data_IF_922408248253
#
_entry.id   IF_922408248253
#
_cell.length_a   1.000
_cell.length_b   1.000
_cell.length_c   1.000
_cell.angle_alpha   90.00
_cell.angle_beta   90.00
_cell.angle_gamma   90.00
#
_symmetry.space_group_name_H-M   'P 1'
#
loop_
_entity.id
_entity.type
_entity.pdbx_description
1 polymer ?
#
# COMPACT_ATOMS: atom_id res chain seq x y z
N UNK A 1 -29.37 -39.38 3.35
CA UNK A 1 -29.39 -37.75 3.59
C UNK A 1 -28.21 -36.80 3.78
N UNK A 2 -28.40 -35.73 2.09
CA UNK A 2 -27.13 -34.82 2.51
C UNK A 2 -25.72 -35.24 2.18
N UNK A 3 -24.95 -35.46 1.35
CA UNK A 3 -23.42 -34.67 0.56
C UNK A 3 -23.83 -33.21 0.68
N UNK A 4 -23.16 -32.42 1.36
CA UNK A 4 -22.25 -31.11 1.39
C UNK A 4 -21.04 -31.26 0.48
N UNK A 5 -21.25 -31.13 -0.58
CA UNK A 5 -20.78 -30.84 -1.86
C UNK A 5 -19.56 -29.47 -1.89
N UNK A 6 -18.34 -30.35 -2.28
CA UNK A 6 -17.44 -28.65 -2.11
C UNK A 6 -17.51 -27.72 -2.89
N UNK A 7 -17.25 -26.32 -2.36
CA UNK A 7 -16.81 -24.98 -3.21
C UNK A 7 -14.88 -25.29 -3.04
N UNK A 8 -14.74 -25.66 -4.10
CA UNK A 8 -13.84 -25.77 -4.53
C UNK A 8 -13.69 -24.38 -5.79
N UNK A 9 -13.78 -23.08 -5.54
CA UNK A 9 -13.13 -21.80 -5.94
C UNK A 9 -11.87 -22.06 -6.74
N UNK A 10 -12.36 -23.08 -8.06
CA UNK A 10 -10.88 -22.96 -9.02
C UNK A 10 -11.21 -22.23 -10.22
N UNK A 11 -11.13 -20.94 -10.07
CA UNK A 11 -11.66 -19.97 -11.39
C UNK A 11 -10.26 -19.64 -11.51
N UNK A 12 -8.95 -19.53 -12.23
CA UNK A 12 -8.36 -18.58 -12.37
C UNK A 12 -8.61 -16.59 -12.08
N UNK A 13 -7.21 -16.37 -11.44
CA UNK A 13 -7.14 -14.67 -10.97
C UNK A 13 -6.55 -14.74 -12.54
N UNK A 14 -7.57 -14.51 -13.65
CA UNK A 14 -6.72 -14.57 -15.06
C UNK A 14 -5.74 -12.94 -15.23
N UNK A 15 -5.26 -13.09 -16.97
CA UNK A 15 -4.71 -11.74 -16.76
C UNK A 15 -5.31 -10.59 -17.25
N UNK A 16 -7.02 -10.92 -17.04
CA UNK A 16 -7.48 -9.67 -16.98
C UNK A 16 -7.44 -9.05 -15.35
N UNK A 17 -7.74 -9.95 -14.62
CA UNK A 17 -7.32 -8.95 -13.12
C UNK A 17 -5.95 -8.41 -13.32
N UNK A 18 -5.05 -8.46 -13.71
CA UNK A 18 -3.46 -7.93 -13.58
C UNK A 18 -3.72 -6.65 -14.71
N UNK A 19 -4.04 -7.13 -15.67
CA UNK A 19 -4.19 -6.00 -16.41
C UNK A 19 -4.85 -4.50 -15.72
N UNK A 20 -6.30 -4.65 -15.45
CA UNK A 20 -7.29 -3.78 -14.92
C UNK A 20 -6.78 -3.09 -13.54
N UNK A 21 -5.96 -3.94 -12.86
CA UNK A 21 -5.14 -3.04 -11.90
C UNK A 21 -3.72 -2.57 -12.31
N UNK A 22 -2.87 -2.88 -13.35
CA UNK A 22 -2.12 -2.20 -13.91
C UNK A 22 -2.64 -0.67 -14.45
N UNK A 23 -4.23 -0.78 -15.15
CA UNK A 23 -4.62 0.37 -15.55
C UNK A 23 -4.93 1.37 -14.10
N UNK A 24 -5.32 0.97 -13.65
CA UNK A 24 -5.65 1.92 -12.54
C UNK A 24 -4.26 2.62 -11.84
N UNK A 25 -3.40 2.01 -11.62
CA UNK A 25 -2.06 2.52 -11.17
C UNK A 25 -1.48 3.17 -12.12
N UNK A 26 -2.12 3.03 -13.28
CA UNK A 26 -1.14 4.35 -14.33
C UNK A 26 -2.41 5.47 -14.51
N UNK A 27 -3.65 4.91 -14.04
CA UNK A 27 -4.09 6.59 -13.83
C UNK A 27 -4.56 7.08 -12.24
N UNK A 28 -3.67 6.70 -11.40
CA UNK A 28 -3.33 7.42 -9.67
C UNK A 28 -2.61 6.61 -9.11
N UNK A 29 -1.04 7.70 -8.96
CA UNK A 29 -0.21 8.02 -7.97
C UNK A 29 -0.59 6.67 -6.90
N UNK A 30 -1.24 6.57 -6.56
CA UNK A 30 -1.79 5.80 -5.13
C UNK A 30 -2.70 4.97 -5.76
N UNK A 31 -2.45 3.94 -6.78
CA UNK A 31 -3.18 2.79 -7.28
C UNK A 31 -2.64 1.51 -5.76
N UNK A 32 -3.46 0.68 -6.81
CA UNK A 32 -3.60 -0.52 -6.04
C UNK A 32 -2.31 -1.08 -5.56
N UNK A 33 -1.22 -0.75 -7.09
CA UNK A 33 0.27 -1.55 -6.65
C UNK A 33 0.58 -0.92 -5.22
N UNK A 34 0.63 0.67 -5.17
CA UNK A 34 1.39 1.56 -4.03
C UNK A 34 0.60 0.64 -2.41
N UNK A 35 -0.83 0.45 -2.49
CA UNK A 35 -1.56 0.09 -1.36
C UNK A 35 -0.72 -1.70 -0.75
N UNK A 36 -0.55 -2.44 -1.89
CA UNK A 36 -0.73 -3.63 -1.98
C UNK A 36 0.90 -4.22 -1.38
N UNK A 37 1.61 -3.25 -2.30
CA UNK A 37 3.14 -3.63 -2.45
C UNK A 37 4.13 -2.58 -2.04
N UNK A 38 3.78 -1.43 -1.86
CA UNK A 38 5.16 0.03 -1.80
C UNK A 38 5.21 0.65 -0.43
N UNK A 39 3.35 0.58 -0.16
CA UNK A 39 3.89 1.25 1.14
C UNK A 39 4.00 0.45 2.35
N UNK A 40 3.96 -1.28 2.25
CA UNK A 40 4.48 -2.48 3.40
C UNK A 40 5.80 -2.20 3.26
N UNK A 41 6.26 -1.69 2.18
CA UNK A 41 7.72 -2.15 1.91
C UNK A 41 8.43 -0.41 2.59
N UNK A 42 7.60 0.63 2.79
CA UNK A 42 8.44 1.88 3.04
C UNK A 42 8.14 1.73 4.72
N UNK A 43 7.23 1.18 5.22
CA UNK A 43 6.86 0.69 6.92
C UNK A 43 7.65 0.07 6.99
N UNK A 44 8.50 -0.95 6.71
CA UNK A 44 8.97 -2.29 7.18
C UNK A 44 10.55 -1.52 7.08
N UNK A 45 10.64 -0.89 5.57
CA UNK A 45 12.66 -0.09 5.70
C UNK A 45 12.55 1.13 6.70
N UNK A 46 11.59 1.70 7.04
CA UNK A 46 11.73 2.58 8.59
C UNK A 46 11.55 2.28 9.30
N UNK A 47 10.37 1.50 9.99
CA UNK A 47 10.35 0.53 11.00
C UNK A 47 10.74 -1.02 11.36
N UNK A 48 11.99 -0.74 11.32
CA UNK A 48 12.48 -2.27 11.33
C UNK A 48 12.17 -2.90 12.67
N UNK A 49 11.67 -2.38 13.51
CA UNK A 49 11.74 -3.10 15.07
C UNK A 49 10.01 -2.65 15.44
N UNK A 50 8.61 -3.39 14.38
CA UNK A 50 7.70 -2.44 15.16
C UNK A 50 7.00 -2.53 16.34
N UNK A 51 8.06 -3.17 17.22
CA UNK A 51 7.60 -3.16 18.69
C UNK A 51 8.02 -2.20 19.01
N UNK A 52 9.29 -1.98 19.44
CA UNK A 52 9.84 -0.55 20.06
C UNK A 52 9.19 0.30 19.04
N UNK A 53 8.97 0.79 17.84
CA UNK A 53 7.76 1.85 17.15
C UNK A 53 7.10 1.50 16.14
N UNK A 54 6.19 1.65 16.75
CA UNK A 54 4.86 1.68 15.70
C UNK A 54 4.86 2.48 15.06
N UNK A 55 4.62 2.28 13.51
CA UNK A 55 4.01 3.01 12.39
C UNK A 55 2.71 3.62 12.29
N UNK A 56 3.14 5.12 12.19
CA UNK A 56 1.41 6.05 11.96
C UNK A 56 1.51 5.94 10.39
N UNK A 57 0.78 5.24 9.99
CA UNK A 57 0.63 5.48 8.37
C UNK A 57 -0.94 6.92 8.70
N UNK A 58 -1.04 8.17 7.68
CA UNK A 58 -1.89 8.71 7.14
C UNK A 58 -1.87 9.31 5.79
N UNK A 59 -2.99 9.38 5.53
CA UNK A 59 -3.62 9.66 4.11
C UNK A 59 -4.46 10.56 4.38
N UNK A 60 -3.88 11.55 3.92
CA UNK A 60 -4.45 12.98 3.25
C UNK A 60 -5.77 12.87 2.24
N UNK A 61 -6.79 13.18 2.12
CA UNK A 61 -8.18 13.40 1.17
C UNK A 61 -7.58 14.53 0.65
N UNK A 62 -8.56 14.77 -0.79
CA UNK A 62 -8.84 15.80 -1.30
C UNK A 62 -9.71 17.06 -0.99
N UNK A 63 -10.74 16.61 0.42
CA UNK A 63 -11.36 17.71 1.38
C UNK A 63 -10.67 17.93 2.25
N UNK A 64 -9.46 17.55 2.49
CA UNK A 64 -8.37 18.00 3.58
C UNK A 64 -8.69 16.90 4.82
N UNK A 65 -9.70 15.71 4.52
CA UNK A 65 -9.26 15.23 6.17
C UNK A 65 -8.05 14.03 6.29
N UNK A 66 -7.76 13.54 6.64
CA UNK A 66 -6.17 13.26 7.33
C UNK A 66 -6.75 11.79 7.94
N UNK A 67 -6.89 10.59 7.18
CA UNK A 67 -7.19 9.34 7.78
C UNK A 67 -5.92 8.69 8.25
N UNK A 68 -6.05 8.16 10.19
CA UNK A 68 -4.76 7.42 11.02
C UNK A 68 -5.22 5.96 10.19
N UNK A 69 -4.15 5.37 9.35
CA UNK A 69 -4.44 4.23 9.00
C UNK A 69 -4.13 3.23 9.97
N UNK A 70 -4.84 2.07 10.29
CA UNK A 70 -4.29 0.83 11.26
C UNK A 70 -4.06 -0.08 10.13
N UNK A 71 -4.52 -0.23 9.29
CA UNK A 71 -4.66 -1.87 8.17
C UNK A 71 -5.24 -1.53 7.05
N UNK A 72 -5.04 -2.21 5.85
CA UNK A 72 -5.34 -2.27 4.84
C UNK A 72 -6.60 -3.55 4.89
N UNK A 73 -7.83 -3.57 4.69
CA UNK A 73 -8.38 -4.75 4.74
C UNK A 73 -9.09 -4.99 3.45
N UNK A 74 -8.62 -4.68 2.29
CA UNK A 74 -9.37 -4.36 0.73
C UNK A 74 -8.56 -3.87 0.04
N UNK A 75 -8.28 -3.89 -1.13
CA UNK A 75 -8.27 -3.39 -2.79
C UNK A 75 -8.71 -3.97 -3.79
N UNK A 76 -9.29 -2.56 -4.24
CA UNK A 76 -10.13 -2.79 -5.97
C UNK A 76 -9.63 -2.39 -6.80
N UNK A 77 -9.57 -2.65 -7.95
CA UNK A 77 -9.40 -1.27 -9.15
C UNK A 77 -9.45 -0.01 -9.52
N UNK A 78 -10.70 0.97 -8.12
CA UNK A 78 -11.06 2.09 -8.12
C UNK A 78 -10.78 2.57 -6.33
N UNK A 79 -11.03 1.64 -5.64
CA UNK A 79 -11.04 2.16 -4.07
C UNK A 79 -10.41 1.17 -3.42
N UNK A 80 -9.37 1.79 -2.29
CA UNK A 80 -8.95 0.79 -1.05
C UNK A 80 -10.23 1.03 -0.33
N UNK A 81 -9.85 0.03 0.52
CA UNK A 81 -10.57 -0.42 2.07
C UNK A 81 -9.87 -0.53 3.09
N UNK A 82 -9.96 0.66 4.15
CA UNK A 82 -8.59 1.32 4.78
C UNK A 82 -9.23 0.90 6.50
N UNK A 83 -9.25 0.17 7.28
CA UNK A 83 -9.14 0.57 8.78
C UNK A 83 -8.69 1.68 9.30
N UNK A 84 -9.29 2.57 9.64
CA UNK A 84 -8.90 4.05 10.37
C UNK A 84 -8.93 4.01 11.86
N UNK A 85 -8.31 4.45 12.76
CA UNK A 85 -8.50 5.02 14.49
C UNK A 85 -9.82 6.18 14.00
N UNK A 86 -10.61 5.97 14.77
CA UNK A 86 -11.47 6.81 14.91
C UNK A 86 -11.12 7.70 15.68
N UNK A 87 -11.17 9.57 15.42
CA UNK A 87 -10.22 10.28 16.32
C UNK A 87 -11.14 11.07 17.14
N UNK A 88 -12.80 11.06 17.25
CA UNK A 88 -13.94 11.20 17.68
C UNK A 88 -14.58 9.95 18.46
N UNK A 89 -13.59 8.78 18.56
CA UNK A 89 -14.22 7.66 19.27
C UNK A 89 -13.67 7.43 20.71
N UNK A 90 -13.56 5.91 21.16
CA UNK A 90 -12.72 5.84 22.21
C UNK A 90 -11.37 5.48 21.74
N UNK A 91 -10.54 5.75 22.76
CA UNK A 91 -9.42 5.73 22.21
C UNK A 91 -8.72 4.37 20.89
N UNK A 92 -9.42 3.00 21.17
CA UNK A 92 -8.91 1.99 20.49
C UNK A 92 -10.48 2.21 19.56
N UNK A 93 -11.24 2.60 19.10
CA UNK A 93 -12.27 2.50 17.92
C UNK A 93 -11.63 2.64 16.67
N UNK A 94 -12.30 1.60 15.75
CA UNK A 94 -11.86 1.55 14.81
C UNK A 94 -13.21 1.40 13.54
N UNK A 95 -12.60 2.21 12.55
CA UNK A 95 -13.94 2.93 11.39
C UNK A 95 -13.65 1.71 9.94
N UNK A 96 -14.20 1.44 9.22
CA UNK A 96 -13.87 1.30 8.10
C UNK A 96 -14.32 2.59 6.96
N UNK A 97 -12.87 2.56 6.39
CA UNK A 97 -13.11 3.56 5.55
C UNK A 97 -13.04 3.28 3.34
N UNK A 98 -14.28 3.65 3.06
CA UNK A 98 -13.73 2.94 1.69
C UNK A 98 -13.03 4.27 0.96
N UNK A 99 -11.89 3.96 0.32
CA UNK A 99 -11.51 5.56 -0.28
C UNK A 99 -11.15 5.21 -1.42
N UNK A 100 -11.69 6.26 -2.62
CA UNK A 100 -10.89 6.04 -3.94
C UNK A 100 -10.07 6.82 -3.87
N UNK A 101 -9.22 5.81 -5.13
CA UNK A 101 -7.91 6.45 -5.28
C UNK A 101 -7.74 7.98 -5.77
N UNK A 102 -8.79 8.37 -6.57
CA UNK A 102 -8.72 9.61 -7.19
C UNK A 102 -8.51 10.77 -6.42
N UNK A 103 -9.26 10.82 -4.96
CA UNK A 103 -9.11 11.48 -3.72
C UNK A 103 -8.07 11.47 -2.65
N UNK A 104 -7.41 10.77 -3.11
CA UNK A 104 -5.81 10.29 -2.44
C UNK A 104 -4.90 11.22 -2.41
N UNK A 105 -4.75 12.64 -1.95
CA UNK A 105 -3.52 13.58 -2.48
C UNK A 105 -2.35 13.17 -1.84
N UNK A 106 -2.26 12.82 -0.54
CA UNK A 106 -0.76 12.63 0.21
C UNK A 106 -0.77 11.42 0.64
N UNK A 107 0.06 10.45 0.79
CA UNK A 107 0.35 9.45 2.14
C UNK A 107 2.01 9.73 3.16
N UNK A 108 1.46 9.21 4.26
CA UNK A 108 2.80 9.89 4.93
C UNK A 108 2.86 8.84 5.82
N UNK A 109 4.13 8.48 6.20
CA UNK A 109 4.69 7.51 7.21
C UNK A 109 5.65 8.17 8.19
N UNK A 110 5.08 7.75 9.49
CA UNK A 110 5.92 8.34 10.38
C UNK A 110 6.22 7.39 11.57
N UNK A 111 7.67 7.33 12.33
CA UNK A 111 7.36 6.54 13.58
C UNK A 111 7.02 7.40 14.92
N UNK A 112 6.42 7.06 15.66
CA UNK A 112 6.27 7.75 16.41
C UNK A 112 7.19 6.81 17.65
N UNK A 113 8.01 8.17 18.68
CA UNK A 113 8.96 8.44 19.29
C UNK A 113 9.87 8.90 18.83
N UNK A 114 10.53 9.01 17.46
CA UNK A 114 12.17 9.55 17.17
C UNK A 114 11.16 11.06 16.53
N UNK A 115 11.76 11.84 17.13
CA UNK A 115 11.63 13.57 16.59
C UNK A 115 11.74 13.75 15.30
N UNK A 116 12.39 13.03 13.99
CA UNK A 116 13.38 13.27 13.09
C UNK A 116 12.68 12.59 11.59
N UNK A 117 11.66 11.83 11.51
CA UNK A 117 11.54 11.24 10.35
C UNK A 117 10.36 10.96 10.10
N UNK A 118 9.60 12.12 8.77
CA UNK A 118 8.26 11.45 8.43
C UNK A 118 9.02 11.17 6.63
N UNK A 119 8.04 10.47 6.41
CA UNK A 119 8.24 10.55 4.68
C UNK A 119 6.88 10.57 4.38
N UNK A 120 6.87 11.70 3.24
CA UNK A 120 5.46 11.59 2.37
C UNK A 120 5.73 11.65 0.96
N UNK A 121 4.39 11.35 0.27
CA UNK A 121 4.30 10.79 -0.89
C UNK A 121 3.20 11.88 -1.08
N UNK A 122 3.35 12.74 -2.31
CA UNK A 122 2.01 13.49 -3.38
C UNK A 122 2.00 13.26 -4.73
N UNK A 123 0.88 13.19 -4.86
CA UNK A 123 0.66 13.36 -6.47
C UNK A 123 1.36 13.78 -6.93
N UNK A 124 2.34 14.87 -6.82
CA UNK A 124 2.54 15.45 -7.88
C UNK A 124 4.18 15.06 -7.46
N UNK A 125 4.59 14.02 -6.26
CA UNK A 125 5.79 13.47 -6.09
C UNK A 125 5.79 12.08 -5.45
N UNK A 126 5.64 11.30 -6.86
CA UNK A 126 4.79 9.76 -6.41
C UNK A 126 6.56 9.43 -5.81
N UNK A 127 6.33 7.98 -5.16
CA UNK A 127 7.08 7.29 -4.56
C UNK A 127 7.82 6.98 -5.98
N UNK A 128 9.47 7.03 -6.08
CA UNK A 128 10.06 6.11 -7.13
C UNK A 128 10.40 4.91 -7.53
N UNK A 129 10.22 4.02 -7.01
CA UNK A 129 9.70 3.12 -6.89
C UNK A 129 9.11 2.16 -8.37
N UNK A 130 8.43 3.78 -8.93
CA UNK A 130 7.14 3.61 -9.97
C UNK A 130 7.84 3.28 -11.53
N UNK A 131 9.05 3.11 -11.53
CA UNK A 131 9.39 2.28 -12.66
C UNK A 131 9.54 0.48 -12.97
N UNK A 132 8.77 -0.03 -13.12
CA UNK A 132 8.47 -1.29 -13.60
C UNK A 132 10.54 -2.24 -13.87
N UNK A 133 11.28 -1.02 -14.26
CA UNK A 133 12.86 -1.05 -15.06
C UNK A 133 13.44 -1.17 -13.77
N UNK A 134 12.87 -0.48 -12.53
CA UNK A 134 14.09 -0.57 -11.25
C UNK A 134 13.54 -1.82 -10.46
N UNK A 135 12.57 -2.38 -10.76
CA UNK A 135 12.24 -3.71 -9.92
C UNK A 135 12.56 -4.91 -11.12
N UNK A 136 12.42 -4.93 -11.81
CA UNK A 136 13.06 -6.09 -13.14
C UNK A 136 14.83 -5.60 -12.97
N UNK A 137 15.37 -4.64 -12.77
CA UNK A 137 16.86 -4.70 -12.42
C UNK A 137 17.25 -5.08 -11.04
N UNK A 138 16.42 -4.68 -10.00
CA UNK A 138 16.81 -5.13 -8.81
C UNK A 138 16.33 -6.72 -8.18
N UNK A 139 15.73 -7.58 -9.58
CA UNK A 139 15.18 -8.76 -9.83
C UNK A 139 16.71 -9.77 -10.66
N UNK A 140 17.42 -9.15 -11.38
CA UNK A 140 18.14 -9.62 -12.13
C UNK A 140 19.77 -9.40 -11.16
N UNK A 141 20.14 -11.12 -10.99
CA UNK A 141 21.72 -10.83 -9.93
C UNK A 141 22.66 -10.09 -10.91
N UNK A 142 23.54 -9.17 -10.10
CA UNK A 142 24.35 -8.96 -11.09
C UNK A 142 25.11 -9.40 -11.71
N UNK A 143 25.49 -9.10 -13.15
CA UNK A 143 26.06 -9.78 -14.27
C UNK A 143 27.27 -9.69 -13.46
N UNK A 144 27.67 -10.92 -12.85
CA UNK A 144 29.31 -11.21 -12.24
C UNK A 144 30.35 -11.65 -13.65
N UNK A 145 30.32 -10.35 -14.23
CA UNK A 145 31.81 -10.18 -14.98
C UNK A 145 32.85 -10.46 -14.05
N UNK A 146 33.10 -11.99 -13.77
CA UNK A 146 34.41 -12.87 -13.45
C UNK A 146 35.00 -12.59 -14.89
N UNK A 147 35.76 -10.95 -14.54
CA UNK A 147 36.63 -10.64 -16.03
C UNK A 147 38.02 -11.84 -15.17
N UNK A 148 38.12 -13.01 -15.10
CA UNK A 148 39.57 -13.36 -14.81
C UNK A 148 40.46 -12.89 -15.34
N UNK A 149 41.59 -12.81 -14.56
CA UNK A 149 42.80 -12.45 -15.08
C UNK A 149 44.19 -13.70 -14.57
#
# INVERSE_FOLDING_TARGET
MSEIQALRGDEAEGPEAVTVFTKADLACAFGPSFFLGHLGRFVRDRCPDPKENLPLVQVRLADGETLDVCHIVGVSPRWVMLAVRDAAGPRDGMALELVPYEIVQRVCIRTRGAEGASIGFTQTRPPEILAPETLLRAAMPPDHNDGGD
#
